data_IF_642678519039
#
_entry.id   IF_642678519039
#
_cell.length_a   1.000
_cell.length_b   1.000
_cell.length_c   1.000
_cell.angle_alpha   90.00
_cell.angle_beta   90.00
_cell.angle_gamma   90.00
#
_symmetry.space_group_name_H-M   'P 1'
#
loop_
_entity.id
_entity.type
_entity.pdbx_description
1 polymer ?
#
# COMPACT_ATOMS: atom_id res chain seq x y z
N UNK A 1 12.17 17.58 -23.10
CA UNK A 1 12.31 18.60 -22.07
C UNK A 1 12.34 17.20 -20.63
N UNK A 2 13.47 16.83 -20.99
CA UNK A 2 13.72 15.72 -19.38
C UNK A 2 13.04 16.06 -17.97
N UNK A 3 12.68 15.68 -17.43
CA UNK A 3 12.89 15.60 -16.09
C UNK A 3 12.88 13.93 -15.39
N UNK A 4 13.87 13.14 -15.50
CA UNK A 4 14.72 12.21 -14.83
C UNK A 4 14.02 12.71 -13.28
N UNK A 5 12.94 11.89 -12.95
CA UNK A 5 13.15 11.69 -10.99
C UNK A 5 14.41 10.81 -10.62
N UNK A 6 15.15 11.68 -10.55
CA UNK A 6 16.38 10.73 -10.01
C UNK A 6 16.27 10.11 -8.70
N UNK A 7 15.89 8.40 -9.16
CA UNK A 7 16.06 7.81 -8.11
C UNK A 7 17.74 7.65 -7.44
N UNK A 8 17.64 8.48 -6.38
CA UNK A 8 18.80 9.18 -5.63
C UNK A 8 18.63 7.68 -4.37
N UNK A 9 19.13 6.56 -4.83
CA UNK A 9 19.89 5.20 -4.10
C UNK A 9 20.39 6.15 -3.25
N UNK A 10 19.90 6.52 -2.18
CA UNK A 10 20.75 6.50 -1.01
C UNK A 10 21.17 5.52 -0.10
N UNK A 11 22.55 4.52 -0.21
CA UNK A 11 22.77 3.65 -0.03
C UNK A 11 22.99 4.03 2.01
N UNK A 12 21.91 3.86 2.79
CA UNK A 12 22.15 4.35 4.22
C UNK A 12 22.19 3.04 4.61
N UNK A 13 22.81 2.40 4.44
CA UNK A 13 23.69 1.03 5.35
C UNK A 13 23.33 1.47 7.52
N UNK A 14 22.32 2.73 7.61
CA UNK A 14 21.82 2.48 8.88
C UNK A 14 20.99 1.50 9.36
N UNK A 15 21.45 0.57 10.04
CA UNK A 15 21.21 -0.10 10.53
C UNK A 15 19.55 -0.09 11.32
N UNK A 16 18.21 -0.52 11.10
CA UNK A 16 17.20 -0.24 12.11
C UNK A 16 17.74 -0.16 13.78
N UNK A 17 18.41 -1.01 13.81
CA UNK A 17 19.19 -1.32 15.29
C UNK A 17 19.68 -0.34 16.07
N UNK A 18 20.73 0.71 15.23
CA UNK A 18 21.01 1.73 15.78
C UNK A 18 19.94 3.02 15.71
N UNK A 19 19.31 3.05 15.14
CA UNK A 19 18.08 3.89 15.18
C UNK A 19 17.18 3.95 15.94
N UNK A 20 17.53 2.74 16.25
CA UNK A 20 16.47 2.21 18.04
C UNK A 20 17.35 2.29 19.00
N UNK A 21 18.35 2.21 19.12
CA UNK A 21 19.25 3.13 20.33
C UNK A 21 19.46 4.49 20.40
N UNK A 22 19.15 5.02 18.99
CA UNK A 22 19.13 6.94 19.31
C UNK A 22 17.46 7.27 19.99
N UNK A 23 16.69 6.34 19.99
CA UNK A 23 15.71 7.13 20.52
C UNK A 23 14.78 5.80 21.04
N UNK A 24 14.45 6.55 22.15
CA UNK A 24 14.13 5.51 23.40
C UNK A 24 12.92 4.41 23.17
N UNK A 25 12.43 4.28 22.06
CA UNK A 25 11.16 3.62 21.74
C UNK A 25 11.23 3.08 20.53
N UNK A 26 10.69 1.85 21.08
CA UNK A 26 10.62 1.09 19.30
C UNK A 26 9.43 1.41 18.50
N UNK A 27 9.06 1.11 16.67
CA UNK A 27 8.22 0.71 16.25
C UNK A 27 7.14 0.01 17.21
N UNK A 28 7.38 -1.54 17.61
CA UNK A 28 6.58 -2.39 18.25
C UNK A 28 5.86 -2.24 19.37
N UNK A 29 6.91 -1.48 20.04
CA UNK A 29 6.10 -0.44 21.52
C UNK A 29 4.94 0.96 21.12
N UNK A 30 5.07 1.39 19.75
CA UNK A 30 4.30 2.60 19.49
C UNK A 30 3.18 1.76 18.69
N UNK A 31 2.76 0.41 18.41
CA UNK A 31 2.14 0.21 17.78
C UNK A 31 1.00 -0.58 18.73
N UNK A 32 2.08 -0.82 20.15
CA UNK A 32 1.31 -2.02 21.10
C UNK A 32 0.33 -0.80 21.81
N UNK A 33 0.96 0.98 21.86
CA UNK A 33 0.18 1.64 22.63
C UNK A 33 -0.87 2.27 21.89
N UNK A 34 -0.39 1.83 20.54
CA UNK A 34 -1.71 2.48 19.50
C UNK A 34 -3.03 1.91 19.19
N UNK A 35 -2.81 -0.05 19.78
CA UNK A 35 -3.21 -0.52 19.91
C UNK A 35 -4.73 -0.33 21.42
N UNK A 36 -3.98 0.01 22.21
CA UNK A 36 -4.61 0.41 23.41
C UNK A 36 -5.33 1.73 23.71
N UNK A 37 -6.68 1.87 23.62
CA UNK A 37 -7.45 3.30 23.51
C UNK A 37 -8.00 3.40 24.47
N UNK A 38 -8.41 4.90 24.63
CA UNK A 38 -9.28 5.09 26.13
C UNK A 38 -8.51 4.77 27.48
N UNK A 39 -8.97 4.64 28.34
CA UNK A 39 -8.56 4.65 29.77
C UNK A 39 -7.50 4.00 30.30
N UNK A 40 -7.80 2.60 29.59
CA UNK A 40 -6.41 1.66 29.30
C UNK A 40 -5.27 2.04 28.93
N UNK A 41 -4.87 2.83 27.77
CA UNK A 41 -4.19 3.93 26.68
C UNK A 41 -3.85 4.47 27.56
N UNK A 42 -4.56 5.78 28.66
CA UNK A 42 -3.95 6.68 29.18
C UNK A 42 -3.05 6.19 30.51
N UNK A 43 -3.34 5.13 31.30
CA UNK A 43 -2.93 4.37 32.10
C UNK A 43 -1.52 3.77 31.80
N UNK A 44 -1.08 2.98 30.70
CA UNK A 44 -0.31 2.67 29.78
C UNK A 44 0.91 3.79 29.58
N UNK A 45 0.28 4.54 28.82
CA UNK A 45 1.14 5.22 29.15
C UNK A 45 1.65 6.09 29.70
N UNK A 46 0.59 6.60 31.26
CA UNK A 46 1.22 7.04 32.30
C UNK A 46 2.53 6.03 33.06
N UNK A 47 2.03 4.67 32.97
CA UNK A 47 3.13 3.49 33.78
C UNK A 47 4.28 3.67 33.25
N UNK A 48 3.97 3.52 31.83
CA UNK A 48 5.37 2.80 30.78
C UNK A 48 6.50 3.90 30.51
N UNK A 49 5.93 5.46 30.08
CA UNK A 49 6.48 6.47 29.50
C UNK A 49 6.16 7.37 30.22
N UNK A 50 5.93 7.99 31.62
CA UNK A 50 5.90 8.98 32.18
C UNK A 50 4.95 9.39 31.81
N UNK A 51 3.79 9.25 31.13
CA UNK A 51 3.08 10.25 30.20
C UNK A 51 3.31 10.97 28.99
N UNK A 52 2.87 12.26 28.49
CA UNK A 52 3.26 12.89 27.31
C UNK A 52 4.89 13.45 27.45
N UNK A 53 4.83 13.65 28.28
CA UNK A 53 6.29 14.63 28.50
C UNK A 53 7.79 13.23 28.41
N UNK A 54 7.64 12.06 28.92
CA UNK A 54 8.54 10.96 28.72
C UNK A 54 8.13 10.19 26.76
N UNK A 55 7.25 10.68 26.63
CA UNK A 55 6.92 9.74 25.10
C UNK A 55 7.61 11.53 24.21
N UNK A 56 7.36 12.53 24.78
CA UNK A 56 8.34 13.38 23.78
C UNK A 56 9.64 13.34 23.82
N UNK A 57 10.42 12.83 25.15
CA UNK A 57 11.70 13.15 25.36
C UNK A 57 12.03 11.83 24.46
N UNK A 58 11.71 10.96 24.66
CA UNK A 58 11.83 9.66 24.36
C UNK A 58 11.76 9.70 22.40
N UNK A 59 10.82 10.00 21.81
CA UNK A 59 10.86 10.20 20.53
C UNK A 59 11.88 11.79 19.81
N UNK A 60 12.56 12.54 20.68
CA UNK A 60 13.12 13.99 20.76
C UNK A 60 12.16 14.67 19.77
N UNK A 61 11.06 14.88 19.95
CA UNK A 61 9.92 15.90 19.59
C UNK A 61 9.71 17.17 20.58
N UNK A 62 9.38 18.05 19.99
CA UNK A 62 8.59 18.99 21.05
C UNK A 62 7.42 19.04 20.46
N UNK A 63 6.39 18.98 21.80
CA UNK A 63 4.89 19.00 21.44
C UNK A 63 4.49 20.88 21.19
N UNK A 64 5.05 21.81 21.58
CA UNK A 64 4.53 22.78 21.30
C UNK A 64 5.52 23.42 19.89
N UNK A 65 6.79 23.20 20.05
CA UNK A 65 7.44 23.85 19.14
C UNK A 65 7.84 22.35 17.74
N UNK A 66 7.43 22.67 16.51
CA UNK A 66 7.44 21.12 15.68
C UNK A 66 8.84 21.16 15.57
N UNK A 67 9.30 19.47 14.75
CA UNK A 67 10.51 19.58 14.22
C UNK A 67 10.73 20.15 14.21
N UNK A 68 12.21 19.99 13.49
CA UNK A 68 13.37 21.41 13.08
C UNK A 68 13.41 20.39 12.01
N UNK A 69 13.26 21.20 10.68
CA UNK A 69 13.34 20.82 9.48
C UNK A 69 15.12 20.33 8.64
N UNK A 70 15.71 19.72 9.50
CA UNK A 70 16.91 19.45 9.37
C UNK A 70 16.74 17.85 8.57
N UNK A 71 17.17 18.07 7.00
CA UNK A 71 17.45 17.08 6.33
C UNK A 71 18.32 15.44 6.81
N UNK A 72 19.03 15.47 7.93
CA UNK A 72 20.16 14.82 8.55
C UNK A 72 18.47 14.11 9.65
N UNK A 73 18.03 14.44 10.62
CA UNK A 73 17.23 13.89 11.41
C UNK A 73 16.18 13.93 11.26
N UNK A 74 15.74 13.86 9.48
CA UNK A 74 14.58 13.28 8.82
C UNK A 74 14.90 11.68 8.58
N UNK A 75 16.60 11.84 7.86
CA UNK A 75 16.68 10.71 7.48
C UNK A 75 16.62 9.60 8.33
N UNK A 76 17.49 9.78 9.52
CA UNK A 76 17.17 9.22 10.73
C UNK A 76 16.40 8.48 11.50
N UNK A 77 14.76 9.35 11.32
CA UNK A 77 13.39 9.13 11.95
C UNK A 77 12.81 8.52 10.58
N UNK A 78 13.52 8.03 9.26
CA UNK A 78 12.99 7.32 8.43
C UNK A 78 13.58 5.94 8.27
N UNK A 79 15.14 5.70 8.64
CA UNK A 79 15.80 4.67 8.86
C UNK A 79 15.06 4.30 10.48
N UNK A 80 14.75 4.77 11.14
CA UNK A 80 14.50 4.13 12.46
C UNK A 80 12.16 3.79 12.89
N UNK A 81 11.97 4.60 11.71
CA UNK A 81 10.29 4.46 11.79
C UNK A 81 9.72 3.80 10.73
N UNK A 82 10.42 4.09 9.61
CA UNK A 82 10.30 3.88 8.21
C UNK A 82 9.52 4.92 7.52
N UNK A 83 9.37 5.23 6.40
CA UNK A 83 8.81 5.94 5.24
C UNK A 83 7.54 6.05 5.59
N UNK A 84 6.84 6.97 5.90
CA UNK A 84 5.12 7.19 6.08
C UNK A 84 4.39 7.20 4.35
N UNK A 85 4.64 6.33 3.77
CA UNK A 85 4.17 5.91 2.60
C UNK A 85 3.12 5.04 2.14
N UNK A 86 1.84 5.09 2.07
CA UNK A 86 0.53 4.22 1.83
C UNK A 86 1.46 3.81 0.40
N UNK A 87 1.88 2.23 0.73
CA UNK A 87 2.02 1.79 -0.69
C UNK A 87 0.65 1.69 -1.57
N UNK A 88 1.27 2.68 -2.44
CA UNK A 88 0.68 2.73 -3.96
C UNK A 88 0.09 1.20 -4.48
N UNK A 89 -1.32 0.89 -4.69
CA UNK A 89 -1.89 -0.43 -5.40
C UNK A 89 -0.70 -0.62 -6.45
N UNK A 90 -0.81 -1.40 -7.15
CA UNK A 90 0.06 -1.39 -8.74
C UNK A 90 -1.35 -1.52 -9.25
N UNK A 91 -1.02 -0.36 -10.42
CA UNK A 91 -2.47 0.08 -11.62
C UNK A 91 -2.42 -0.93 -12.13
N UNK A 92 -3.28 -1.53 -12.09
CA UNK A 92 -4.20 -2.51 -12.56
C UNK A 92 -3.63 -1.96 -14.85
N UNK A 93 -3.77 -2.91 -15.54
CA UNK A 93 -3.55 -2.13 -16.99
C UNK A 93 -4.89 -2.83 -18.01
N UNK A 94 -5.20 -2.00 -18.46
CA UNK A 94 -6.90 -2.31 -19.18
C UNK A 94 -6.80 -3.52 -20.18
N UNK A 95 -5.31 -4.10 -20.52
CA UNK A 95 -5.47 -5.23 -21.81
C UNK A 95 -5.45 -6.91 -20.08
N UNK A 96 -5.46 -6.36 -18.97
CA UNK A 96 -5.31 -7.39 -17.92
C UNK A 96 -6.86 -7.71 -17.63
N UNK A 97 -7.42 -6.19 -17.29
CA UNK A 97 -9.25 -6.38 -17.40
C UNK A 97 -9.81 -7.10 -18.40
N UNK A 98 -9.60 -6.62 -19.69
CA UNK A 98 -10.18 -7.45 -20.99
C UNK A 98 -9.33 -8.96 -20.68
N UNK A 99 -8.67 -9.81 -20.58
CA UNK A 99 -7.79 -11.03 -20.36
C UNK A 99 -8.71 -11.43 -18.98
N UNK A 100 -8.97 -10.90 -18.25
CA UNK A 100 -9.78 -11.37 -16.91
C UNK A 100 -11.46 -11.60 -17.47
N UNK A 101 -11.74 -10.23 -17.77
CA UNK A 101 -13.33 -10.48 -18.04
C UNK A 101 -13.48 -10.97 -19.25
N UNK A 102 -12.79 -11.57 -20.09
CA UNK A 102 -13.09 -12.31 -21.43
C UNK A 102 -12.86 -14.08 -20.61
N UNK A 103 -12.43 -14.06 -19.92
CA UNK A 103 -12.88 -15.68 -18.75
C UNK A 103 -13.88 -15.70 -18.01
N UNK A 104 -14.81 -14.88 -17.96
CA UNK A 104 -16.33 -14.43 -17.76
C UNK A 104 -17.37 -15.91 -18.33
N UNK A 105 -18.07 -16.58 -17.58
CA UNK A 105 -18.95 -17.70 -18.28
C UNK A 105 -20.09 -16.94 -19.54
N UNK A 106 -20.72 -15.72 -19.09
CA UNK A 106 -21.12 -14.70 -19.72
C UNK A 106 -20.71 -14.69 -21.38
N UNK A 107 -19.24 -14.06 -21.44
CA UNK A 107 -18.29 -13.66 -22.47
C UNK A 107 -18.66 -15.63 -23.44
N UNK A 108 -18.08 -16.45 -22.61
CA UNK A 108 -18.18 -17.60 -23.17
C UNK A 108 -19.13 -18.11 -24.03
N UNK A 109 -20.66 -17.74 -23.21
CA UNK A 109 -21.86 -18.17 -24.09
C UNK A 109 -22.21 -17.28 -25.44
N UNK A 110 -22.06 -16.12 -25.14
CA UNK A 110 -21.88 -14.90 -26.19
C UNK A 110 -21.09 -15.54 -27.75
N UNK A 111 -19.88 -16.05 -27.02
CA UNK A 111 -18.76 -16.37 -28.27
C UNK A 111 -19.92 -17.67 -28.74
N UNK A 112 -20.40 -18.82 -27.79
CA UNK A 112 -20.91 -20.01 -28.44
C UNK A 112 -22.14 -19.84 -29.15
N UNK A 113 -23.22 -19.24 -28.70
CA UNK A 113 -23.96 -18.66 -29.08
C UNK A 113 -23.49 -17.73 -30.68
N UNK A 114 -22.90 -16.87 -31.03
CA UNK A 114 -22.18 -16.55 -32.38
C UNK A 114 -21.62 -17.57 -33.24
N UNK A 115 -20.79 -18.51 -32.97
CA UNK A 115 -20.59 -19.65 -33.54
C UNK A 115 -21.54 -20.56 -34.02
N UNK A 116 -22.72 -20.74 -33.36
CA UNK A 116 -23.87 -21.91 -33.53
C UNK A 116 -24.35 -20.94 -34.77
N UNK A 117 -24.89 -19.42 -34.54
CA UNK A 117 -25.31 -18.37 -35.62
C UNK A 117 -25.02 -18.57 -36.80
N UNK A 118 -23.80 -18.65 -36.94
CA UNK A 118 -22.42 -18.76 -38.12
C UNK A 118 -22.64 -20.51 -38.84
N UNK A 119 -22.68 -21.22 -37.78
CA UNK A 119 -22.77 -22.46 -38.34
C UNK A 119 -23.74 -22.62 -38.76
N UNK A 120 -25.33 -22.21 -38.72
CA UNK A 120 -26.44 -22.37 -38.88
C UNK A 120 -26.64 -21.33 -40.38
N UNK A 121 -25.83 -20.35 -40.39
CA UNK A 121 -25.97 -19.24 -41.38
C UNK A 121 -25.40 -20.21 -42.67
N UNK A 122 -24.59 -21.02 -42.18
CA UNK A 122 -23.88 -22.00 -43.61
C UNK A 122 -24.67 -23.21 -43.91
N UNK A 123 -25.65 -23.49 -42.93
CA UNK A 123 -26.66 -24.82 -43.03
C UNK A 123 -27.68 -24.43 -44.10
N UNK A 124 -27.36 -24.61 -45.44
CA UNK A 124 -28.33 -24.50 -46.60
C UNK A 124 -29.11 -25.86 -46.73
N UNK A 125 -30.02 -26.66 -46.23
CA UNK A 125 -31.09 -27.87 -46.65
C UNK A 125 -30.84 -27.21 -48.16
N UNK A 126 -30.36 -27.60 -49.02
CA UNK A 126 -30.27 -28.21 -49.97
C UNK A 126 -31.90 -29.09 -50.73
N UNK A 127 -32.88 -28.55 -50.44
CA UNK A 127 -34.16 -29.64 -51.03
C UNK A 127 -35.46 -28.92 -50.45
N UNK A 128 -35.35 -28.11 -50.96
CA UNK A 128 -37.20 -27.94 -51.02
C UNK A 128 -37.36 -27.25 -52.41
N UNK A 129 -37.53 -27.99 -53.27
CA UNK A 129 -38.29 -27.89 -54.50
C UNK A 129 -39.67 -27.66 -54.12
N UNK A 130 -39.69 -26.47 -54.28
CA UNK A 130 -40.97 -25.32 -54.37
C UNK A 130 -42.03 -25.85 -55.59
N UNK A 131 -43.04 -26.96 -55.67
CA UNK A 131 -44.02 -26.98 -56.43
C UNK A 131 -44.99 -26.25 -55.61
#
# INVERSE_FOLDING_TARGET
MTKEKKSTTIDNDFSSEDACHRFGISIQELEKLMQTRGHEGIKQLNDIYDGLSGIEQKLKTNLITDLSNDEIDLSIRIAAFGRNEIPQKPSTTFLCFWLDDLKNWTCITLIMCGVISIALSFYHPNGETIE
#
